data_IF_454749524824
#
_entry.id   IF_454749524824
#
_cell.length_a   1.000
_cell.length_b   1.000
_cell.length_c   1.000
_cell.angle_alpha   90.00
_cell.angle_beta   90.00
_cell.angle_gamma   90.00
#
_symmetry.space_group_name_H-M   'P 1'
#
loop_
_entity.id
_entity.type
_entity.pdbx_description
1 polymer ?
#
# COMPACT_ATOMS: atom_id res chain seq x y z
N UNK A 1 15.50 -9.47 13.72
CA UNK A 1 14.73 -8.74 12.65
C UNK A 1 14.50 -10.02 11.45
N UNK A 2 14.14 -10.87 11.41
CA UNK A 2 13.61 -11.64 10.57
C UNK A 2 12.78 -11.78 9.93
N UNK A 3 11.11 -11.02 10.73
CA UNK A 3 10.05 -11.16 10.96
C UNK A 3 9.37 -10.26 10.21
N UNK A 4 10.15 -8.82 10.34
CA UNK A 4 9.60 -7.87 9.75
C UNK A 4 8.63 -8.00 8.42
N UNK A 5 9.36 -7.89 7.28
CA UNK A 5 8.13 -8.33 6.09
C UNK A 5 7.10 -9.08 6.51
N UNK A 6 6.79 -10.15 7.17
CA UNK A 6 5.87 -10.79 7.38
C UNK A 6 4.75 -9.80 8.26
N UNK A 7 5.26 -9.69 9.41
CA UNK A 7 4.28 -8.07 9.87
C UNK A 7 3.84 -7.54 9.23
N UNK A 8 4.68 -6.95 8.19
CA UNK A 8 4.45 -5.74 7.56
C UNK A 8 3.51 -6.61 6.51
N UNK A 9 3.49 -7.58 5.81
CA UNK A 9 2.59 -8.43 4.73
C UNK A 9 0.79 -8.09 5.89
N UNK A 10 1.16 -8.67 7.23
CA UNK A 10 0.14 -8.80 7.89
C UNK A 10 -0.85 -7.36 7.59
N UNK A 11 -0.03 -6.24 8.51
CA UNK A 11 -0.57 -5.34 8.59
C UNK A 11 -1.21 -4.75 6.99
N UNK A 12 -0.70 -4.90 6.18
CA UNK A 12 -1.09 -4.48 4.87
C UNK A 12 -2.22 -5.25 4.53
N UNK A 13 -2.76 -6.25 4.65
CA UNK A 13 -3.93 -6.73 4.86
C UNK A 13 -4.54 -6.31 5.61
N UNK A 14 -4.70 -5.86 6.39
CA UNK A 14 -5.65 -4.93 7.50
C UNK A 14 -6.16 -3.85 6.96
N UNK A 15 -4.62 -2.95 6.45
CA UNK A 15 -5.13 -2.40 5.57
C UNK A 15 -6.17 -1.98 4.41
N UNK A 16 -5.47 -3.25 3.52
CA UNK A 16 -6.48 -3.39 2.24
C UNK A 16 -8.35 -3.90 2.55
N UNK A 17 -8.41 -4.82 4.21
CA UNK A 17 -9.47 -4.80 4.48
C UNK A 17 -9.94 -3.46 5.40
N UNK A 18 -9.85 -2.46 5.84
CA UNK A 18 -9.82 -1.46 6.40
C UNK A 18 -10.53 -0.41 5.22
N UNK A 19 -9.22 -0.26 4.22
CA UNK A 19 -10.03 0.27 2.76
C UNK A 19 -11.09 -0.52 2.10
N UNK A 20 -11.88 -1.36 2.15
CA UNK A 20 -12.72 -2.06 1.40
C UNK A 20 -13.82 -2.26 2.20
N UNK A 21 -13.61 -1.80 3.73
CA UNK A 21 -14.66 -1.77 4.75
C UNK A 21 -15.30 0.13 4.67
N UNK A 22 -14.37 0.54 4.28
CA UNK A 22 -14.22 2.30 4.17
C UNK A 22 -15.55 2.41 3.09
N UNK A 23 -15.23 1.96 1.71
CA UNK A 23 -16.30 2.05 0.84
C UNK A 23 -17.35 1.44 0.33
N UNK A 24 -17.76 -0.15 1.18
CA UNK A 24 -18.64 -0.79 1.53
C UNK A 24 -19.87 -0.03 2.24
N UNK A 25 -18.75 0.70 3.63
CA UNK A 25 -19.25 1.63 4.31
C UNK A 25 -20.08 2.76 4.06
N UNK A 26 -19.32 3.52 3.06
CA UNK A 26 -19.65 4.63 2.03
C UNK A 26 -20.84 4.44 1.24
N UNK A 27 -20.79 3.31 0.92
CA UNK A 27 -21.94 2.60 -0.10
C UNK A 27 -23.20 2.58 0.85
N UNK A 28 -23.54 2.29 1.81
CA UNK A 28 -24.62 2.08 2.56
C UNK A 28 -25.48 3.79 3.09
N UNK A 29 -23.94 4.36 3.18
CA UNK A 29 -24.26 5.65 4.24
C UNK A 29 -25.08 6.54 2.45
N UNK A 30 -24.09 6.64 2.10
CA UNK A 30 -24.77 7.24 0.69
C UNK A 30 -25.36 7.32 -0.63
N UNK A 31 -26.03 5.86 -0.34
CA UNK A 31 -27.45 5.37 -1.23
C UNK A 31 -26.57 4.76 -2.68
N UNK A 32 -25.19 4.88 -2.75
CA UNK A 32 -25.00 4.17 -4.16
C UNK A 32 -24.87 2.83 -4.56
N UNK A 33 -26.09 2.57 -5.07
CA UNK A 33 -26.34 0.82 -5.35
C UNK A 33 -25.45 0.28 -6.19
N UNK A 34 -24.89 -0.79 -5.97
CA UNK A 34 -24.08 -2.02 -7.00
C UNK A 34 -24.94 -2.06 -8.10
N UNK A 35 -24.20 -1.66 -9.27
CA UNK A 35 -23.05 -1.88 -9.56
C UNK A 35 -22.11 -0.69 -9.74
N UNK A 36 -22.20 0.68 -9.65
CA UNK A 36 -22.62 2.00 -9.52
C UNK A 36 -21.26 2.20 -8.75
N UNK A 37 -19.80 2.74 -8.89
CA UNK A 37 -18.53 3.43 -8.73
C UNK A 37 -19.00 4.68 -8.65
N UNK A 38 -19.62 5.64 -8.98
CA UNK A 38 -19.85 6.81 -8.77
C UNK A 38 -21.28 7.52 -8.57
N UNK A 39 -21.33 8.70 -7.51
CA UNK A 39 -22.14 9.06 -7.09
C UNK A 39 -21.81 10.65 -6.10
N UNK A 40 -21.81 10.31 -4.76
CA UNK A 40 -21.53 11.19 -3.62
C UNK A 40 -20.11 11.10 -3.48
N UNK A 41 -19.45 12.34 -3.94
CA UNK A 41 -18.35 12.83 -3.92
C UNK A 41 -17.42 11.89 -2.65
N UNK A 42 -17.55 11.68 -1.38
CA UNK A 42 -17.62 11.26 -0.08
C UNK A 42 -17.14 9.27 -0.40
N UNK A 43 -18.08 8.82 -1.27
CA UNK A 43 -18.28 7.69 -1.73
C UNK A 43 -17.15 7.60 -2.75
N UNK A 44 -17.13 8.50 -3.86
CA UNK A 44 -15.90 8.62 -4.71
C UNK A 44 -14.82 8.45 -4.25
N UNK A 45 -14.43 9.34 -2.97
CA UNK A 45 -12.84 9.30 -2.39
C UNK A 45 -12.49 8.43 -1.83
N UNK A 46 -13.53 7.70 -1.09
CA UNK A 46 -13.51 6.16 -0.26
C UNK A 46 -13.22 5.08 -1.44
N UNK A 47 -13.84 5.40 -2.51
CA UNK A 47 -13.37 4.12 -3.57
C UNK A 47 -11.89 4.42 -4.25
N UNK A 48 -11.79 5.67 -4.56
CA UNK A 48 -10.31 5.62 -4.63
C UNK A 48 -9.45 5.56 -4.15
N UNK A 49 -9.58 5.90 -2.96
CA UNK A 49 -8.54 5.09 -1.40
C UNK A 49 -8.45 4.22 -1.99
N UNK A 50 -9.58 2.50 -1.73
CA UNK A 50 -9.44 1.57 -2.07
C UNK A 50 -8.46 0.77 -3.30
N UNK A 51 -8.98 1.55 -4.46
CA UNK A 51 -8.30 0.92 -5.83
C UNK A 51 -6.74 1.11 -5.57
N UNK A 52 -6.69 2.52 -5.62
CA UNK A 52 -4.97 2.90 -5.53
C UNK A 52 -4.64 2.09 -4.57
N UNK A 53 -4.90 2.11 -3.31
CA UNK A 53 -4.18 0.99 -1.94
C UNK A 53 -4.20 -0.40 -2.97
N UNK A 54 -4.94 -0.87 -3.51
CA UNK A 54 -5.05 -2.30 -4.19
C UNK A 54 -3.84 -2.18 -4.86
N UNK A 55 -4.13 -1.41 -6.03
CA UNK A 55 -3.05 -1.15 -7.04
C UNK A 55 -1.51 -0.96 -6.40
N UNK A 56 -1.26 -0.65 -6.06
CA UNK A 56 -0.07 -0.29 -5.04
C UNK A 56 0.57 -1.84 -4.42
N UNK A 57 -0.71 -1.85 -3.80
CA UNK A 57 0.11 -3.00 -2.61
C UNK A 57 0.20 -4.28 -3.69
N UNK A 58 -0.29 -4.46 -4.87
CA UNK A 58 -0.31 -6.00 -5.94
C UNK A 58 1.44 -5.29 -5.97
N UNK A 59 1.99 -4.29 -6.54
CA UNK A 59 3.17 -4.10 -6.97
C UNK A 59 4.15 -4.01 -5.52
N UNK A 60 3.47 -3.53 -4.46
CA UNK A 60 4.49 -3.61 -3.48
C UNK A 60 4.95 -5.12 -2.52
N UNK A 61 3.50 -6.04 -2.49
CA UNK A 61 4.05 -7.28 -1.48
C UNK A 61 5.31 -7.97 -2.37
N UNK A 62 5.42 -7.98 -3.71
CA UNK A 62 5.87 -8.72 -4.50
C UNK A 62 7.08 -8.29 -4.68
N UNK A 63 7.64 -6.89 -4.53
CA UNK A 63 8.67 -5.93 -4.05
C UNK A 63 9.43 -6.13 -3.00
N UNK A 64 8.97 -6.18 -1.55
CA UNK A 64 9.28 -6.65 -0.51
C UNK A 64 9.70 -7.88 -0.68
N UNK A 65 9.10 -8.89 -0.87
CA UNK A 65 8.74 -10.02 -0.56
C UNK A 65 10.65 -10.88 -1.44
N UNK A 66 10.43 -10.25 -3.17
CA UNK A 66 12.10 -10.25 -4.23
C UNK A 66 13.66 -9.10 -2.59
N UNK A 67 12.91 -8.32 -2.22
CA UNK A 67 14.41 -7.40 -1.13
C UNK A 67 14.44 -8.63 0.23
N UNK A 68 13.31 -9.06 0.58
CA UNK A 68 13.52 -9.85 2.13
C UNK A 68 13.72 -11.16 1.43
N UNK A 69 13.66 -11.89 0.30
CA UNK A 69 14.30 -12.89 0.16
C UNK A 69 16.07 -13.03 -0.51
N UNK A 70 16.52 -11.83 -1.34
CA UNK A 70 17.79 -11.91 -1.67
C UNK A 70 18.53 -11.10 -0.50
N UNK A 71 18.39 -11.41 0.89
CA UNK A 71 19.22 -11.01 1.59
C UNK A 71 18.90 -9.40 2.41
N UNK A 72 17.75 -9.34 2.43
CA UNK A 72 17.53 -7.35 2.64
C UNK A 72 16.17 -7.42 3.46
N UNK A 73 16.86 -8.35 4.32
CA UNK A 73 14.98 -8.60 4.92
C UNK A 73 14.78 -7.25 6.30
N UNK A 74 16.17 -7.42 6.96
CA UNK A 74 15.82 -6.34 7.85
C UNK A 74 14.95 -4.83 7.48
N UNK A 75 16.41 -4.66 6.41
CA UNK A 75 15.76 -3.34 5.67
C UNK A 75 14.47 -3.34 4.58
N UNK A 76 13.96 -4.55 3.82
CA UNK A 76 13.27 -4.68 3.61
C UNK A 76 11.44 -4.40 4.36
N UNK A 77 11.77 -5.06 5.53
CA UNK A 77 10.68 -4.81 6.89
C UNK A 77 10.39 -3.23 7.00
N UNK A 78 11.78 -2.38 7.37
CA UNK A 78 11.69 -1.31 7.71
C UNK A 78 11.33 -0.34 6.39
N UNK A 79 11.68 -0.56 5.23
CA UNK A 79 11.01 0.02 3.69
C UNK A 79 9.74 0.04 3.92
N UNK A 80 9.05 -1.44 4.18
CA UNK A 80 7.52 -1.57 4.27
C UNK A 80 7.03 -1.19 5.51
N UNK A 81 7.15 -1.20 6.41
CA UNK A 81 6.96 0.30 7.50
C UNK A 81 6.72 1.50 6.73
N UNK A 82 7.87 1.65 6.55
CA UNK A 82 7.38 3.29 5.87
C UNK A 82 6.22 3.53 4.45
N UNK A 83 6.27 2.51 4.20
CA UNK A 83 5.38 2.73 2.82
C UNK A 83 3.49 2.23 3.61
N UNK A 84 3.62 1.44 4.44
CA UNK A 84 2.30 1.29 4.91
C UNK A 84 1.88 2.51 6.19
N UNK A 85 3.03 3.16 6.68
CA UNK A 85 2.73 4.36 7.17
C UNK A 85 2.23 5.66 6.50
N UNK A 86 2.99 5.68 5.27
CA UNK A 86 2.12 6.32 4.17
C UNK A 86 1.04 6.09 3.46
N UNK A 87 0.30 4.78 2.96
CA UNK A 87 -0.75 4.69 2.75
C UNK A 87 -1.58 4.73 3.99
N UNK A 88 -1.28 4.44 5.20
CA UNK A 88 -2.56 4.92 6.08
C UNK A 88 -2.64 6.32 6.17
N UNK A 89 -1.60 7.13 6.00
CA UNK A 89 -1.72 8.53 5.80
C UNK A 89 -2.51 9.06 4.57
N UNK A 90 -2.15 8.11 3.81
CA UNK A 90 -2.70 8.72 2.01
C UNK A 90 -4.42 8.72 2.32
N UNK A 91 -4.89 7.21 3.03
CA UNK A 91 -5.97 6.96 3.35
C UNK A 91 -6.59 8.02 3.88
N UNK A 92 -6.20 8.23 5.21
CA UNK A 92 -6.59 9.00 6.12
C UNK A 92 -6.78 10.84 5.64
N UNK A 93 -5.77 10.94 5.00
CA UNK A 93 -5.80 12.67 4.41
C UNK A 93 -6.65 12.46 3.02
N UNK A 94 -6.66 11.40 2.21
CA UNK A 94 -8.05 11.40 0.93
C UNK A 94 -9.77 11.14 1.36
N UNK A 95 -9.77 10.92 1.96
CA UNK A 95 -11.08 10.77 3.07
C UNK A 95 -11.74 11.83 3.66
N UNK A 96 -10.74 12.20 4.48
CA UNK A 96 -11.25 13.75 4.69
C UNK A 96 -10.63 15.01 3.48
N UNK A 97 -9.86 15.02 2.65
CA UNK A 97 -9.98 16.08 1.47
C UNK A 97 -9.30 15.39 0.60
N UNK A 98 -9.60 15.90 -0.60
CA UNK A 98 -9.15 14.99 -1.66
C UNK A 98 -7.80 16.12 -2.26
N UNK A 99 -7.12 17.23 -2.12
CA UNK A 99 -6.53 17.88 -1.81
C UNK A 99 -5.00 17.74 -1.00
N UNK A 100 -5.33 16.78 0.26
CA UNK A 100 -4.14 16.70 1.13
C UNK A 100 -3.67 15.02 0.83
N UNK A 101 -3.67 14.40 -0.01
CA UNK A 101 -3.52 13.16 -0.29
C UNK A 101 -2.21 13.16 -0.68
N UNK A 102 -1.44 13.72 -0.70
CA UNK A 102 -0.20 14.16 -2.01
C UNK A 102 1.17 13.46 -0.58
N UNK A 103 1.39 14.66 0.33
CA UNK A 103 2.28 13.98 1.26
C UNK A 103 2.37 12.48 1.07
N UNK A 104 0.91 11.82 2.42
CA UNK A 104 1.12 10.45 2.21
C UNK A 104 1.60 9.40 1.07
N UNK A 105 1.38 9.91 -0.19
CA UNK A 105 1.36 9.22 -1.17
C UNK A 105 2.95 9.28 -1.38
N UNK A 106 3.55 10.23 -1.59
CA UNK A 106 4.73 10.45 -1.32
C UNK A 106 5.72 9.51 -0.76
N UNK A 107 5.55 9.38 0.67
CA UNK A 107 6.05 8.82 1.29
C UNK A 107 5.78 7.38 1.56
N UNK A 108 4.40 6.75 0.84
CA UNK A 108 4.42 5.88 0.58
C UNK A 108 5.32 5.48 -0.74
N UNK A 109 5.54 6.06 -1.84
CA UNK A 109 6.24 5.78 -2.79
C UNK A 109 7.80 5.96 -3.00
N UNK A 110 8.34 6.59 -1.67
CA UNK A 110 9.81 5.94 -1.00
C UNK A 110 9.89 5.16 -0.49
N UNK A 111 8.78 4.53 0.54
CA UNK A 111 9.12 2.99 1.02
C UNK A 111 9.15 2.25 -0.10
N UNK A 112 8.52 2.32 -1.23
CA UNK A 112 8.22 1.29 -2.26
C UNK A 112 9.37 1.51 -3.25
N UNK A 113 9.97 2.63 -3.53
CA UNK A 113 11.29 2.58 -4.76
C UNK A 113 12.19 1.96 -3.78
N UNK A 114 12.91 2.28 -2.13
CA UNK A 114 13.92 1.57 -1.58
C UNK A 114 13.51 0.25 -1.59
N UNK A 115 12.72 -0.40 -0.95
CA UNK A 115 12.43 -1.65 -1.53
C UNK A 115 12.72 -2.42 -2.73
N UNK A 116 12.26 -1.88 -4.18
CA UNK A 116 12.60 -1.75 -5.46
C UNK A 116 13.94 -2.05 -5.51
N UNK A 117 15.15 -0.97 -5.03
CA UNK A 117 16.31 -0.85 -5.21
C UNK A 117 17.11 -2.43 -4.58
N UNK A 118 16.49 -2.65 -3.23
CA UNK A 118 16.91 -3.49 -2.68
C UNK A 118 16.53 -5.09 -3.41
N UNK A 119 15.54 -5.12 -3.76
CA UNK A 119 15.23 -6.31 -5.09
C UNK A 119 15.53 -6.43 -6.47
N UNK A 120 16.14 -5.17 -6.96
CA UNK A 120 16.77 -5.03 -8.18
C UNK A 120 18.30 -5.58 -7.82
N UNK A 121 19.02 -5.14 -6.62
CA UNK A 121 20.46 -5.52 -6.21
C UNK A 121 20.17 -6.82 -5.86
N UNK A 122 19.55 -7.46 -5.07
CA UNK A 122 18.98 -9.10 -4.55
C UNK A 122 19.01 -9.71 -6.00
N UNK A 123 18.33 -9.75 -6.94
CA UNK A 123 18.31 -10.55 -8.30
C UNK A 123 19.36 -10.28 -8.87
N UNK A 124 19.76 -9.40 -9.38
CA UNK A 124 21.60 -9.28 -10.41
C UNK A 124 22.29 -9.86 -9.51
N UNK A 125 22.58 -9.74 -8.77
CA UNK A 125 23.78 -10.56 -7.77
C UNK A 125 23.64 -11.64 -7.96
N UNK A 126 22.03 -12.54 -7.52
CA UNK A 126 21.41 -13.95 -7.60
C UNK A 126 22.11 -14.38 -9.15
N UNK A 127 21.79 -13.36 -10.19
CA UNK A 127 21.95 -13.71 -11.26
C UNK A 127 23.39 -13.48 -11.97
N UNK A 128 24.27 -12.84 -11.32
CA UNK A 128 25.79 -12.74 -11.49
C UNK A 128 26.80 -13.75 -11.00
N UNK A 129 26.37 -14.56 -9.85
CA UNK A 129 26.66 -15.84 -9.15
C UNK A 129 26.27 -16.81 -9.68
N UNK A 130 25.07 -17.17 -9.86
CA UNK A 130 24.16 -17.97 -10.17
C UNK A 130 24.41 -18.66 -11.47
#
# INVERSE_FOLDING_TARGET
>A
MTHLPALVTLLTVLLMFGTMWAVGHARGKYGVKAPATTGDPAFERAYRVQMNTLEATVMFLPTLWLAAHYGFTGWAGIAGLVWLAGRVWYALAYLRDAGKRGPGYLVSMLGWAAALVMACIGVARAMMVG
#
